data_IF_387780539870
#
_entry.id   IF_387780539870
#
_cell.length_a   1.000
_cell.length_b   1.000
_cell.length_c   1.000
_cell.angle_alpha   90.00
_cell.angle_beta   90.00
_cell.angle_gamma   90.00
#
_symmetry.space_group_name_H-M   'P 1'
#
loop_
_entity.id
_entity.type
_entity.pdbx_description
1 polymer ?
#
# COMPACT_ATOMS: atom_id res chain seq x y z
N UNK A 1 8.06 5.03 -8.63
CA UNK A 1 8.09 4.48 -7.45
C UNK A 1 8.92 3.57 -7.27
N UNK A 2 8.86 2.24 -7.49
CA UNK A 2 9.77 1.27 -7.41
C UNK A 2 10.72 0.79 -8.76
N UNK A 3 10.21 1.48 -10.21
CA UNK A 3 11.36 1.19 -11.04
C UNK A 3 12.01 2.48 -11.20
N UNK A 4 11.18 3.48 -10.92
CA UNK A 4 11.77 4.82 -11.16
C UNK A 4 12.10 5.78 -10.11
N UNK A 5 12.03 5.35 -8.82
CA UNK A 5 11.79 6.00 -7.70
C UNK A 5 11.15 7.56 -7.75
N UNK A 6 10.44 8.01 -8.50
CA UNK A 6 9.29 8.63 -8.87
C UNK A 6 8.24 8.63 -7.96
N UNK A 7 7.87 10.00 -7.10
CA UNK A 7 6.57 9.81 -6.36
C UNK A 7 5.22 9.38 -6.82
N UNK A 8 4.08 9.18 -6.39
CA UNK A 8 3.22 9.01 -7.12
C UNK A 8 2.65 10.63 -7.70
N UNK A 9 2.23 11.49 -7.36
CA UNK A 9 2.34 12.72 -8.10
C UNK A 9 2.87 13.02 -9.36
N UNK A 10 3.97 12.43 -9.09
CA UNK A 10 5.14 12.43 -10.66
C UNK A 10 4.48 11.87 -11.60
N UNK A 11 4.00 10.45 -11.18
CA UNK A 11 3.73 9.67 -12.29
C UNK A 11 2.22 9.59 -12.73
N UNK A 12 1.84 10.53 -11.62
CA UNK A 12 0.30 10.78 -11.96
C UNK A 12 0.46 11.75 -13.49
N UNK A 13 1.11 12.75 -12.99
CA UNK A 13 1.08 13.58 -14.22
C UNK A 13 1.93 13.11 -15.02
N UNK A 14 2.73 12.20 -15.70
CA UNK A 14 3.64 11.83 -16.43
C UNK A 14 3.04 10.70 -17.44
N UNK A 15 2.37 9.98 -16.82
CA UNK A 15 1.82 8.48 -16.87
C UNK A 15 -0.04 8.52 -17.20
N UNK A 16 -0.85 9.13 -16.27
CA UNK A 16 -2.09 9.54 -16.59
C UNK A 16 -2.47 11.03 -16.86
N UNK A 17 -1.52 11.90 -17.32
CA UNK A 17 -2.08 13.40 -18.04
C UNK A 17 -2.70 13.87 -16.60
N UNK A 18 -2.07 13.58 -15.47
CA UNK A 18 -2.79 14.69 -14.40
C UNK A 18 -4.17 13.82 -14.21
N UNK A 19 -4.60 12.70 -14.99
CA UNK A 19 -5.65 12.35 -13.97
C UNK A 19 -5.20 11.34 -12.36
N UNK A 20 -5.88 11.35 -11.63
CA UNK A 20 -5.40 10.84 -10.34
C UNK A 20 -5.81 9.39 -10.14
N UNK A 21 -4.62 8.96 -9.84
CA UNK A 21 -4.57 6.90 -9.49
C UNK A 21 -5.88 7.22 -8.08
N UNK A 22 -7.05 6.89 -8.04
CA UNK A 22 -8.04 6.55 -6.44
C UNK A 22 -7.12 5.59 -5.88
N UNK A 23 -6.59 4.65 -6.08
CA UNK A 23 -5.65 3.68 -5.29
C UNK A 23 -4.79 3.96 -4.22
N UNK A 24 -3.99 4.85 -4.22
CA UNK A 24 -3.31 5.94 -2.88
C UNK A 24 -4.41 6.38 -2.07
N UNK A 25 -4.85 7.09 -2.81
CA UNK A 25 -5.85 8.02 -1.65
C UNK A 25 -7.02 7.14 -1.17
N UNK A 26 -7.34 5.88 -1.46
CA UNK A 26 -8.37 5.07 -0.83
C UNK A 26 -7.29 4.25 0.34
N UNK A 27 -6.15 3.80 0.04
CA UNK A 27 -5.03 3.15 0.61
C UNK A 27 -4.96 3.43 1.69
N UNK A 28 -4.66 5.34 1.90
CA UNK A 28 -4.41 6.19 3.03
C UNK A 28 -6.18 6.02 3.89
N UNK A 29 -7.04 6.64 3.45
CA UNK A 29 -7.95 6.73 4.17
C UNK A 29 -8.29 5.17 4.62
N UNK A 30 -8.22 4.22 4.31
CA UNK A 30 -8.88 2.50 5.24
C UNK A 30 -7.34 2.74 5.59
N UNK A 31 -5.82 2.74 5.69
CA UNK A 31 -4.90 2.77 6.79
C UNK A 31 -5.30 3.54 8.09
N UNK A 32 -6.07 4.92 7.67
CA UNK A 32 -6.63 5.86 9.20
C UNK A 32 -7.67 5.18 9.28
N UNK A 33 -8.64 4.51 8.87
CA UNK A 33 -10.17 3.94 10.05
C UNK A 33 -9.40 2.66 10.69
N UNK A 34 -8.70 2.01 9.97
CA UNK A 34 -8.71 0.54 10.42
C UNK A 34 -7.16 0.77 11.72
N UNK A 35 -6.29 2.02 11.69
CA UNK A 35 -5.95 2.46 12.93
C UNK A 35 -6.67 2.77 14.00
N UNK A 36 -7.89 3.45 13.80
CA UNK A 36 -8.64 4.12 14.62
C UNK A 36 -9.44 2.91 15.22
N UNK A 37 -9.31 1.92 14.52
CA UNK A 37 -10.34 0.77 14.89
C UNK A 37 -9.08 -0.23 15.82
N UNK A 38 -7.98 -0.16 15.70
CA UNK A 38 -6.89 -0.96 15.79
C UNK A 38 -6.72 -2.57 15.42
N UNK A 39 -7.25 -2.11 14.19
CA UNK A 39 -7.14 -3.60 13.04
C UNK A 39 -5.84 -3.74 12.29
N UNK A 40 -5.13 -2.94 12.11
CA UNK A 40 -4.27 -3.11 11.00
C UNK A 40 -3.52 -4.35 11.21
N UNK A 41 -3.04 -5.25 12.32
CA UNK A 41 -2.91 -6.34 12.32
C UNK A 41 -3.13 -7.45 11.82
N UNK A 42 -5.05 -7.05 11.37
CA UNK A 42 -5.82 -8.10 10.55
C UNK A 42 -6.01 -7.81 9.24
N UNK A 43 -5.25 -6.95 8.67
CA UNK A 43 -5.25 -6.26 7.57
C UNK A 43 -3.66 -5.75 6.93
N UNK A 44 -2.39 -6.71 7.20
CA UNK A 44 -1.76 -6.35 6.89
C UNK A 44 -1.39 -6.52 5.03
N UNK A 45 -2.14 -6.54 4.18
CA UNK A 45 -1.84 -6.65 3.08
C UNK A 45 -2.25 -4.70 2.65
N UNK A 46 -3.53 -4.34 3.59
CA UNK A 46 -3.47 -3.17 2.89
C UNK A 46 -2.96 -2.31 3.70
N UNK A 47 -2.65 -2.71 4.58
CA UNK A 47 -1.21 -1.83 5.26
C UNK A 47 0.41 -1.78 4.45
N UNK A 48 0.43 -3.08 4.41
CA UNK A 48 1.75 -2.91 3.38
C UNK A 48 1.21 -1.95 1.90
N UNK A 49 0.79 -2.06 0.93
CA UNK A 49 0.32 -0.96 0.16
C UNK A 49 0.06 -0.04 0.22
N UNK A 50 -0.52 0.04 1.63
CA UNK A 50 -0.35 2.38 2.23
C UNK A 50 1.14 2.83 2.30
N UNK A 51 1.65 1.62 2.74
CA UNK A 51 3.51 1.81 3.38
C UNK A 51 4.53 2.11 2.05
N UNK A 52 3.41 1.04 1.04
CA UNK A 52 4.32 1.32 0.07
C UNK A 52 3.98 2.20 -1.20
N UNK A 53 2.94 2.82 -1.34
CA UNK A 53 2.58 3.70 -1.98
C UNK A 53 3.56 5.23 -0.97
N UNK A 54 3.71 5.09 0.14
CA UNK A 54 3.84 6.15 0.80
C UNK A 54 5.83 6.38 1.09
N UNK A 55 6.46 5.21 0.15
CA UNK A 55 7.73 4.84 0.33
C UNK A 55 8.50 4.32 1.31
N UNK A 56 7.45 3.93 2.25
CA UNK A 56 7.82 3.33 3.72
C UNK A 56 8.35 1.83 3.67
N UNK A 57 7.64 0.87 2.87
CA UNK A 57 8.19 -0.33 2.53
C UNK A 57 8.82 -0.75 1.15
N UNK A 58 9.55 -1.65 1.35
CA UNK A 58 9.79 -1.94 -0.33
C UNK A 58 8.81 -3.25 -0.81
N UNK A 59 8.72 -2.81 -2.26
CA UNK A 59 7.45 -3.55 -2.83
C UNK A 59 7.82 -4.87 -3.28
N UNK A 60 8.61 -5.15 -2.77
CA UNK A 60 9.18 -6.62 -2.90
C UNK A 60 8.33 -7.46 -1.48
N UNK A 61 8.71 -6.35 -0.29
CA UNK A 61 8.36 -6.86 0.86
C UNK A 61 6.67 -7.43 0.76
N UNK A 62 5.98 -7.06 -0.35
CA UNK A 62 4.54 -7.43 -0.43
C UNK A 62 4.73 -9.04 -0.10
N UNK A 63 5.46 -9.86 -1.21
CA UNK A 63 4.93 -10.97 -1.05
C UNK A 63 5.59 -11.74 0.05
N UNK A 64 6.27 -11.03 0.55
CA UNK A 64 6.58 -11.39 1.93
C UNK A 64 5.14 -11.20 3.40
N UNK A 65 4.53 -9.82 2.71
CA UNK A 65 3.29 -10.10 3.93
C UNK A 65 2.00 -11.19 3.40
N UNK A 66 2.37 -11.32 2.31
CA UNK A 66 1.30 -12.32 1.43
C UNK A 66 1.58 -13.82 2.43
N UNK A 67 3.13 -14.10 2.05
CA UNK A 67 3.72 -15.88 2.58
C UNK A 67 3.39 -15.75 4.29
N UNK A 68 3.05 -14.67 4.64
CA UNK A 68 3.00 -14.59 5.84
C UNK A 68 1.72 -14.26 6.94
N UNK A 69 0.29 -13.96 5.28
CA UNK A 69 -0.25 -13.69 5.91
C UNK A 69 -1.35 -14.59 6.80
N UNK A 70 -1.88 -14.41 7.86
CA UNK A 70 -2.63 -15.23 8.87
C UNK A 70 -3.80 -16.33 8.10
N UNK A 71 -4.42 -15.31 7.26
CA UNK A 71 -5.34 -16.24 6.16
C UNK A 71 -4.72 -17.43 5.47
N UNK A 72 -3.35 -18.00 5.53
CA UNK A 72 -2.31 -18.77 4.82
C UNK A 72 -1.71 -19.12 6.05
N UNK A 73 -1.97 -18.98 7.40
CA UNK A 73 -0.99 -19.71 8.53
C UNK A 73 -1.60 -21.14 8.70
N UNK A 74 -1.52 -21.77 7.88
CA UNK A 74 -2.45 -22.95 8.19
C UNK A 74 -1.81 -23.59 9.86
N UNK A 75 -2.91 -24.06 10.65
CA UNK A 75 -2.81 -25.20 11.96
C UNK A 75 -1.49 -25.57 12.52
#
# INVERSE_FOLDING_TARGET
MVKTGKTIPELEKELLNGQSAQGPLTAEELYETLKEQNALDNYPLFVAVHRICKGELEPKELVDCLRNHPAHSEK
#
